data_IF_873425501597
#
_entry.id   IF_873425501597
#
_cell.length_a   1.000
_cell.length_b   1.000
_cell.length_c   1.000
_cell.angle_alpha   90.00
_cell.angle_beta   90.00
_cell.angle_gamma   90.00
#
_symmetry.space_group_name_H-M   'P 1'
#
loop_
_entity.id
_entity.type
_entity.pdbx_description
1 polymer ?
#
# COMPACT_ATOMS: atom_id res chain seq x y z
N UNK A 1 11.36 13.95 -32.09
CA UNK A 1 10.71 14.49 -31.01
C UNK A 1 10.85 16.09 -30.39
N UNK A 2 9.62 16.28 -30.34
CA UNK A 2 9.53 17.78 -29.99
C UNK A 2 10.30 18.24 -28.79
N UNK A 3 11.23 19.16 -29.00
CA UNK A 3 11.87 19.79 -27.46
C UNK A 3 11.27 21.20 -27.26
N UNK A 4 10.74 21.14 -25.65
CA UNK A 4 10.57 22.36 -25.27
C UNK A 4 11.57 23.46 -25.34
N UNK A 5 10.85 24.64 -25.77
CA UNK A 5 11.69 25.90 -25.87
C UNK A 5 12.89 25.77 -24.45
N UNK A 6 13.85 26.53 -24.69
CA UNK A 6 14.55 26.29 -23.04
C UNK A 6 14.03 27.28 -21.98
N UNK A 7 13.36 28.17 -22.23
CA UNK A 7 12.88 28.97 -21.16
C UNK A 7 11.68 28.04 -20.48
N UNK A 8 11.06 27.50 -21.40
CA UNK A 8 10.04 26.93 -21.23
C UNK A 8 10.20 25.29 -19.99
N UNK A 9 11.34 24.65 -20.49
CA UNK A 9 12.03 23.81 -20.04
C UNK A 9 12.75 23.85 -18.37
N UNK A 10 13.25 25.07 -18.75
CA UNK A 10 13.70 25.80 -17.32
C UNK A 10 12.32 25.98 -16.01
N UNK A 11 11.59 26.49 -16.48
CA UNK A 11 10.18 27.17 -15.82
C UNK A 11 9.70 25.87 -15.38
N UNK A 12 9.23 24.56 -16.22
CA UNK A 12 9.05 23.26 -15.98
C UNK A 12 9.64 22.55 -14.81
N UNK A 13 11.28 22.97 -15.12
CA UNK A 13 12.18 22.22 -14.00
C UNK A 13 11.93 23.01 -12.73
N UNK A 14 11.78 24.13 -12.44
CA UNK A 14 11.57 25.21 -11.29
C UNK A 14 10.56 24.49 -10.51
N UNK A 15 9.74 23.82 -11.45
CA UNK A 15 8.06 23.85 -10.40
C UNK A 15 6.77 25.06 -11.07
N UNK A 16 7.31 25.78 -12.09
CA UNK A 16 6.70 27.15 -12.16
C UNK A 16 5.13 26.75 -12.89
N UNK A 17 4.84 25.36 -13.13
CA UNK A 17 3.85 24.97 -13.27
C UNK A 17 2.59 24.95 -12.52
N UNK A 18 3.10 24.94 -10.99
CA UNK A 18 2.62 24.62 -10.05
C UNK A 18 1.40 26.04 -9.59
N UNK A 19 0.16 26.01 -9.76
CA UNK A 19 -0.52 27.17 -9.31
C UNK A 19 -0.62 27.10 -7.49
N UNK A 20 -0.46 28.25 -6.41
CA UNK A 20 -0.39 28.38 -5.29
C UNK A 20 -1.64 29.72 -4.93
N UNK A 21 -2.81 29.10 -4.55
CA UNK A 21 -3.29 30.39 -4.28
C UNK A 21 -3.30 31.00 -2.74
N UNK A 22 -2.41 30.60 -1.84
CA UNK A 22 -1.78 30.67 -0.44
C UNK A 22 -0.48 30.89 -0.40
N UNK A 23 0.07 31.68 0.54
CA UNK A 23 1.31 30.95 0.99
C UNK A 23 1.47 30.01 1.44
N UNK A 24 2.87 29.52 1.44
CA UNK A 24 3.15 28.03 1.72
C UNK A 24 3.90 26.94 1.22
N UNK A 25 4.57 26.28 1.57
CA UNK A 25 5.45 24.78 1.05
C UNK A 25 4.96 24.22 0.63
N UNK A 26 3.74 23.55 0.74
CA UNK A 26 2.98 22.20 0.17
C UNK A 26 1.42 22.84 -0.40
N UNK A 27 1.01 24.01 -0.90
CA UNK A 27 -0.61 24.24 -1.34
C UNK A 27 -0.08 24.38 -3.15
N UNK A 28 0.79 23.88 -3.69
CA UNK A 28 0.23 23.99 -4.92
C UNK A 28 -0.45 23.15 -5.81
N UNK A 29 -1.30 23.69 -6.44
CA UNK A 29 -2.26 22.89 -7.08
C UNK A 29 -2.07 22.85 -8.59
N UNK A 30 -2.49 21.66 -9.32
CA UNK A 30 -2.34 21.61 -10.97
C UNK A 30 -3.18 22.63 -11.49
N UNK A 31 -2.54 23.30 -12.65
CA UNK A 31 -3.18 24.50 -13.73
C UNK A 31 -5.09 24.40 -13.82
N UNK A 32 -5.02 22.93 -14.45
CA UNK A 32 -6.74 22.41 -14.34
C UNK A 32 -7.37 22.75 -12.86
N UNK A 33 -7.12 22.19 -12.32
CA UNK A 33 -7.33 22.11 -10.91
C UNK A 33 -7.42 23.57 -10.21
N UNK A 34 -6.64 24.40 -10.48
CA UNK A 34 -6.68 25.78 -9.97
C UNK A 34 -7.32 26.80 -10.74
N UNK A 35 -7.70 26.46 -12.06
CA UNK A 35 -8.91 26.97 -13.21
C UNK A 35 -9.94 27.08 -12.43
N UNK A 36 -10.77 25.30 -12.34
CA UNK A 36 -11.37 24.96 -11.25
C UNK A 36 -11.67 25.62 -10.37
N UNK A 37 -10.83 26.01 -9.06
CA UNK A 37 -11.09 26.35 -8.09
C UNK A 37 -11.54 28.18 -8.33
N UNK A 38 -10.89 28.58 -9.25
CA UNK A 38 -10.97 30.35 -9.15
C UNK A 38 -12.23 30.59 -10.15
N UNK A 39 -11.58 30.61 -12.00
CA UNK A 39 -12.56 31.36 -12.79
C UNK A 39 -13.91 30.48 -13.16
N UNK A 40 -14.12 29.04 -12.99
CA UNK A 40 -14.90 28.40 -13.23
C UNK A 40 -15.61 27.90 -12.32
N UNK A 41 -15.52 28.53 -10.98
CA UNK A 41 -16.02 27.53 -9.54
C UNK A 41 -17.15 27.66 -9.56
N UNK A 42 -18.08 28.70 -9.40
CA UNK A 42 -19.43 28.86 -9.49
C UNK A 42 -20.15 27.98 -10.77
N UNK A 43 -19.64 27.85 -11.86
CA UNK A 43 -20.11 26.86 -13.20
C UNK A 43 -19.89 25.15 -13.07
N UNK A 44 -19.28 25.04 -12.05
CA UNK A 44 -18.54 23.43 -11.76
C UNK A 44 -19.55 22.43 -11.32
N UNK A 45 -20.28 21.75 -11.87
CA UNK A 45 -21.16 20.68 -11.24
C UNK A 45 -20.04 19.52 -10.55
N UNK A 46 -21.07 18.59 -10.10
CA UNK A 46 -20.30 17.90 -9.18
C UNK A 46 -19.36 16.60 -9.82
N UNK A 47 -19.40 16.21 -10.88
CA UNK A 47 -18.78 15.43 -11.98
C UNK A 47 -17.89 15.88 -12.89
N UNK A 48 -17.76 17.48 -12.91
CA UNK A 48 -16.41 18.05 -13.75
C UNK A 48 -16.92 18.00 -15.12
N UNK A 49 -15.67 17.93 -15.82
CA UNK A 49 -15.91 17.62 -17.38
C UNK A 49 -15.50 15.93 -18.23
N UNK A 50 -14.98 15.14 -16.87
CA UNK A 50 -14.81 13.64 -16.78
C UNK A 50 -16.52 12.98 -16.06
N UNK A 51 -17.36 13.12 -17.42
CA UNK A 51 -18.59 12.70 -17.21
C UNK A 51 -19.42 13.65 -18.00
N UNK A 52 -19.33 14.21 -18.48
CA UNK A 52 -20.26 15.06 -19.41
C UNK A 52 -20.48 13.58 -21.01
N UNK A 53 -19.27 14.09 -21.69
CA UNK A 53 -18.97 13.54 -23.10
C UNK A 53 -18.00 13.42 -23.55
N UNK A 54 -17.04 12.33 -24.16
CA UNK A 54 -16.37 11.86 -24.89
C UNK A 54 -16.18 12.60 -26.38
N UNK A 55 -17.10 13.22 -26.62
CA UNK A 55 -17.01 13.84 -27.99
C UNK A 55 -16.26 15.17 -28.17
N UNK A 56 -15.42 15.49 -28.75
CA UNK A 56 -14.18 16.44 -29.02
C UNK A 56 -15.17 17.64 -29.36
N UNK A 57 -15.89 18.07 -30.16
CA UNK A 57 -16.68 19.45 -30.51
C UNK A 57 -17.41 19.60 -28.68
N UNK A 58 -17.87 18.43 -28.39
CA UNK A 58 -18.71 19.02 -26.89
C UNK A 58 -18.15 19.58 -25.91
N UNK A 59 -16.59 18.97 -25.92
CA UNK A 59 -15.29 19.09 -24.98
C UNK A 59 -14.95 20.63 -25.46
N UNK A 60 -14.36 21.02 -26.84
CA UNK A 60 -14.31 22.24 -27.40
C UNK A 60 -15.28 23.48 -26.53
N UNK A 61 -17.09 22.84 -26.95
CA UNK A 61 -17.55 24.17 -26.90
C UNK A 61 -18.13 24.12 -24.90
N UNK A 62 -17.41 23.04 -24.13
CA UNK A 62 -17.90 23.21 -23.34
C UNK A 62 -16.43 24.19 -22.43
N UNK A 63 -15.05 23.99 -22.94
CA UNK A 63 -14.28 24.67 -22.71
C UNK A 63 -13.91 25.85 -22.99
N UNK A 64 -14.76 26.74 -24.14
CA UNK A 64 -15.21 27.99 -24.69
C UNK A 64 -15.81 28.57 -23.89
N UNK A 65 -17.00 27.76 -23.45
CA UNK A 65 -18.00 28.84 -23.01
C UNK A 65 -18.07 29.11 -21.20
N UNK A 66 -17.13 27.78 -20.85
CA UNK A 66 -17.42 27.98 -19.33
C UNK A 66 -17.25 29.00 -17.90
N UNK A 67 -16.22 29.77 -18.67
CA UNK A 67 -15.82 30.64 -18.04
C UNK A 67 -16.90 31.79 -18.09
N UNK A 68 -17.50 31.89 -19.43
CA UNK A 68 -18.92 32.73 -19.31
C UNK A 68 -20.10 32.13 -18.66
N UNK A 69 -20.26 31.16 -18.47
CA UNK A 69 -21.44 30.69 -17.59
C UNK A 69 -21.03 30.84 -16.33
N UNK A 70 -19.88 30.67 -15.85
CA UNK A 70 -19.34 30.84 -14.37
C UNK A 70 -19.98 32.40 -14.06
N UNK A 71 -19.66 33.73 -14.90
CA UNK A 71 -19.91 34.48 -14.48
C UNK A 71 -21.54 35.05 -14.73
N UNK A 72 -22.55 34.50 -15.51
CA UNK A 72 -23.84 34.47 -15.32
C UNK A 72 -24.22 33.90 -13.90
N UNK A 73 -23.60 32.63 -13.83
CA UNK A 73 -24.32 31.59 -12.56
C UNK A 73 -23.45 32.67 -10.92
N UNK A 74 -22.51 33.26 -11.32
CA UNK A 74 -21.95 34.26 -9.96
C UNK A 74 -22.71 35.31 -10.03
N UNK A 75 -23.21 35.97 -11.13
CA UNK A 75 -24.23 37.44 -10.91
C UNK A 75 -25.79 37.08 -10.73
N UNK A 76 -25.94 35.59 -10.88
CA UNK A 76 -26.92 35.22 -10.38
C UNK A 76 -27.54 34.69 -8.93
N UNK A 77 -26.26 33.73 -8.23
CA UNK A 77 -25.60 33.88 -7.10
C UNK A 77 -26.31 35.05 -6.30
N UNK A 78 -24.92 36.21 -6.74
CA UNK A 78 -25.37 37.57 -5.74
C UNK A 78 -26.31 37.79 -5.44
N UNK A 79 -27.60 38.24 -6.69
CA UNK A 79 -28.71 38.66 -6.72
C UNK A 79 -29.43 38.07 -6.28
N UNK A 80 -29.54 36.59 -5.90
CA UNK A 80 -30.32 35.89 -5.16
C UNK A 80 -29.59 35.48 -3.55
N UNK A 81 -28.95 36.38 -3.22
CA UNK A 81 -28.80 36.40 -2.07
C UNK A 81 -27.98 35.11 -1.37
N UNK A 82 -27.20 34.25 -2.79
CA UNK A 82 -26.76 33.00 -2.59
C UNK A 82 -25.39 32.80 -2.02
N UNK A 83 -25.02 34.05 -1.29
CA UNK A 83 -23.48 33.91 -0.43
C UNK A 83 -23.17 32.43 -0.39
N UNK A 84 -22.38 31.56 -0.92
CA UNK A 84 -21.63 30.43 -0.71
C UNK A 84 -20.45 30.48 0.24
N UNK A 85 -21.11 30.81 1.73
CA UNK A 85 -20.54 30.37 2.60
C UNK A 85 -19.22 29.47 2.47
N UNK A 86 -17.90 29.70 1.55
CA UNK A 86 -17.44 28.59 1.48
C UNK A 86 -16.36 27.73 2.46
N UNK A 87 -17.28 26.95 3.46
CA UNK A 87 -16.84 26.08 3.98
C UNK A 87 -17.11 24.75 3.47
N UNK A 88 -17.06 24.45 2.03
CA UNK A 88 -17.02 23.20 1.72
C UNK A 88 -15.37 23.00 2.02
N UNK A 89 -15.36 22.29 3.20
CA UNK A 89 -13.98 21.95 3.21
C UNK A 89 -14.13 20.38 2.85
N UNK A 90 -12.72 20.04 2.57
CA UNK A 90 -12.60 19.31 1.22
C UNK A 90 -12.97 18.02 1.34
N UNK A 91 -14.01 17.57 1.37
CA UNK A 91 -14.36 16.14 1.75
C UNK A 91 -13.62 15.89 3.07
N UNK A 92 -13.67 16.87 4.25
CA UNK A 92 -12.65 16.44 5.16
C UNK A 92 -13.15 15.18 5.82
N UNK A 93 -12.09 14.08 5.61
CA UNK A 93 -12.68 12.73 5.96
C UNK A 93 -13.36 12.97 7.40
N UNK A 94 -14.70 12.48 7.21
CA UNK A 94 -15.69 12.52 7.96
C UNK A 94 -15.03 11.79 9.15
N UNK A 95 -15.52 12.29 10.45
CA UNK A 95 -14.86 11.77 11.97
C UNK A 95 -15.06 10.08 12.02
N UNK A 96 -16.34 10.09 11.46
CA UNK A 96 -17.39 8.79 10.96
C UNK A 96 -16.50 7.65 10.17
N UNK A 97 -15.82 8.14 9.17
CA UNK A 97 -14.98 7.34 8.19
C UNK A 97 -13.72 6.99 9.20
N UNK A 98 -12.69 7.84 9.81
CA UNK A 98 -12.32 7.41 10.31
C UNK A 98 -12.06 6.64 11.53
N UNK A 99 -13.70 6.55 12.17
CA UNK A 99 -13.84 5.76 13.64
C UNK A 99 -13.73 4.53 13.04
N UNK A 100 -14.81 4.50 11.44
CA UNK A 100 -15.20 2.95 11.42
C UNK A 100 -13.80 2.25 10.48
N UNK A 101 -12.49 2.92 10.26
CA UNK A 101 -11.27 2.38 9.93
C UNK A 101 -10.81 2.02 10.95
N UNK A 102 -10.72 2.59 12.15
CA UNK A 102 -9.97 2.81 13.49
C UNK A 102 -10.63 1.34 14.56
N UNK A 103 -12.30 1.33 13.98
CA UNK A 103 -12.95 0.00 15.10
C UNK A 103 -12.87 -0.94 13.45
N UNK A 104 -12.66 -1.07 12.32
CA UNK A 104 -12.37 -2.03 11.49
C UNK A 104 -10.84 -2.79 11.97
N UNK A 105 -10.00 -1.90 12.22
CA UNK A 105 -8.48 -2.34 12.41
C UNK A 105 -8.73 -2.90 14.07
N UNK A 106 -9.23 -2.22 15.00
CA UNK A 106 -9.36 -2.97 16.02
C UNK A 106 -10.06 -4.54 16.10
N UNK A 107 -11.36 -4.59 15.68
CA UNK A 107 -12.57 -5.46 15.10
C UNK A 107 -11.69 -7.11 14.65
N UNK A 108 -10.83 -6.47 13.59
CA UNK A 108 -10.55 -7.61 12.25
C UNK A 108 -8.69 -7.87 12.71
N UNK A 109 -8.31 -7.06 12.93
CA UNK A 109 -6.85 -7.53 13.45
C UNK A 109 -6.42 -7.61 14.64
N UNK A 110 -5.40 -8.77 14.80
CA UNK A 110 -4.68 -9.01 16.18
C UNK A 110 -3.35 -7.70 16.47
N UNK A 111 -3.60 -6.72 17.54
CA UNK A 111 -2.52 -6.16 17.92
C UNK A 111 -1.40 -7.11 18.19
N UNK A 112 -0.20 -6.27 17.40
CA UNK A 112 1.06 -7.44 17.30
C UNK A 112 1.51 -7.34 18.45
N UNK A 113 1.40 -6.46 19.14
CA UNK A 113 1.98 -6.01 20.83
C UNK A 113 1.20 -6.76 22.23
N UNK A 114 0.17 -6.78 21.77
CA UNK A 114 -0.62 -7.57 22.70
C UNK A 114 -0.68 -9.28 22.84
N UNK A 115 0.60 -9.66 23.28
CA UNK A 115 0.82 -11.01 23.54
C UNK A 115 -0.25 -12.17 23.89
N UNK A 116 -1.08 -11.57 24.72
CA UNK A 116 -2.14 -12.49 25.23
C UNK A 116 -3.16 -12.66 24.31
N UNK A 117 -3.75 -11.99 23.34
CA UNK A 117 -4.33 -12.08 22.19
C UNK A 117 -4.02 -12.32 21.31
N UNK A 118 -2.45 -12.91 21.08
CA UNK A 118 -2.06 -13.92 19.77
C UNK A 118 -2.95 -15.41 20.00
N UNK A 119 -2.86 -15.81 19.05
CA UNK A 119 -3.14 -17.63 19.06
C UNK A 119 -2.10 -17.88 19.43
N UNK A 120 -2.36 -19.41 19.90
CA UNK A 120 -0.83 -19.93 20.76
C UNK A 120 -0.19 -20.50 19.76
N UNK A 121 0.11 -19.97 18.30
CA UNK A 121 0.92 -21.20 17.13
C UNK A 121 1.89 -19.95 16.93
N UNK A 122 3.68 -20.36 16.45
CA UNK A 122 4.44 -19.42 15.96
C UNK A 122 3.97 -18.61 14.29
N UNK A 123 4.24 -17.47 14.47
CA UNK A 123 4.09 -16.45 13.75
C UNK A 123 5.67 -16.08 12.43
N UNK A 124 5.70 -16.76 11.48
CA UNK A 124 6.95 -16.08 10.59
C UNK A 124 6.56 -14.47 10.29
N UNK A 125 7.14 -14.03 11.20
CA UNK A 125 6.97 -12.52 11.17
C UNK A 125 7.45 -11.71 9.43
N UNK A 126 8.39 -12.32 8.63
CA UNK A 126 8.45 -12.06 7.34
C UNK A 126 7.33 -12.34 6.26
N UNK A 127 6.83 -13.19 6.67
CA UNK A 127 5.34 -13.91 5.93
C UNK A 127 4.43 -13.71 6.13
N UNK A 128 4.08 -13.02 7.53
CA UNK A 128 2.92 -13.13 8.50
C UNK A 128 2.07 -14.35 7.81
N UNK A 129 2.48 -15.78 8.17
CA UNK A 129 1.88 -16.83 7.80
C UNK A 129 2.14 -17.63 9.00
N UNK A 130 0.84 -18.11 9.97
CA UNK A 130 1.06 -19.22 10.99
C UNK A 130 1.35 -20.36 10.34
N UNK A 131 2.35 -20.87 11.51
CA UNK A 131 2.75 -22.31 11.29
C UNK A 131 2.27 -23.58 11.68
N UNK A 132 2.03 -24.35 10.77
CA UNK A 132 1.21 -25.71 10.69
C UNK A 132 1.89 -25.99 12.00
N UNK A 133 0.65 -26.94 12.81
CA UNK A 133 0.68 -27.71 13.90
C UNK A 133 2.01 -28.24 13.70
N UNK A 134 2.79 -29.40 12.86
CA UNK A 134 3.52 -29.75 12.76
C UNK A 134 5.07 -28.81 12.54
N UNK A 135 5.18 -27.97 11.68
CA UNK A 135 6.31 -27.15 11.86
C UNK A 135 6.20 -26.57 13.37
N UNK A 136 5.14 -26.15 14.24
CA UNK A 136 4.82 -25.16 15.63
C UNK A 136 5.76 -26.24 16.31
N UNK A 137 5.57 -27.45 16.50
CA UNK A 137 6.22 -28.78 17.23
C UNK A 137 7.42 -29.26 16.60
N UNK A 138 7.92 -28.97 15.39
CA UNK A 138 9.44 -29.07 15.52
C UNK A 138 10.62 -27.99 16.27
N UNK A 139 10.02 -26.83 15.91
CA UNK A 139 10.72 -25.92 16.09
C UNK A 139 10.56 -25.65 17.56
N UNK A 140 9.72 -25.53 18.15
CA UNK A 140 9.69 -25.80 19.58
C UNK A 140 10.31 -26.70 20.49
N UNK A 141 10.74 -27.87 19.60
CA UNK A 141 11.63 -29.25 20.31
C UNK A 141 12.85 -28.46 19.69
N UNK A 142 13.25 -27.63 19.05
CA UNK A 142 14.52 -27.73 18.39
C UNK A 142 15.76 -27.49 19.43
N UNK A 143 15.73 -27.31 20.29
CA UNK A 143 16.68 -27.09 21.52
C UNK A 143 17.05 -28.45 22.42
N UNK A 144 15.60 -29.41 22.51
CA UNK A 144 16.15 -30.50 23.02
C UNK A 144 16.25 -31.45 22.06
N UNK A 145 16.01 -31.39 20.90
CA UNK A 145 16.67 -32.21 19.91
C UNK A 145 18.62 -31.60 19.33
N UNK A 146 18.81 -30.77 19.51
CA UNK A 146 20.07 -29.99 19.49
C UNK A 146 20.87 -30.87 20.84
N UNK A 147 20.18 -30.59 21.94
CA UNK A 147 20.98 -31.44 23.18
C UNK A 147 20.91 -33.27 23.14
N UNK A 148 19.83 -33.21 22.18
CA UNK A 148 20.11 -35.21 22.06
C UNK A 148 21.56 -35.18 20.86
N UNK A 149 20.98 -34.62 19.79
CA UNK A 149 22.33 -34.41 18.33
C UNK A 149 23.84 -34.35 19.69
N UNK A 150 24.06 -33.30 20.25
CA UNK A 150 25.69 -33.02 20.60
C UNK A 150 25.30 -34.17 21.94
N UNK A 151 24.63 -34.57 23.01
CA UNK A 151 24.56 -35.64 23.56
C UNK A 151 25.32 -37.13 22.53
N UNK A 152 24.49 -37.02 21.40
CA UNK A 152 25.13 -38.41 20.51
C UNK A 152 26.26 -38.30 20.26
N UNK A 153 26.80 -37.21 19.48
CA UNK A 153 28.08 -36.37 19.23
C UNK A 153 29.29 -36.85 20.06
N UNK A 154 28.91 -36.38 21.40
CA UNK A 154 29.78 -37.37 22.29
C UNK A 154 30.10 -38.29 23.08
N UNK A 155 29.02 -38.92 23.07
CA UNK A 155 29.65 -40.35 23.10
C UNK A 155 29.75 -40.95 21.79
N UNK A 156 29.52 -40.65 20.90
CA UNK A 156 30.12 -41.56 19.94
C UNK A 156 31.73 -41.10 19.16
N UNK A 157 31.93 -39.50 19.69
CA UNK A 157 33.73 -39.22 19.31
C UNK A 157 34.17 -38.98 20.73
N UNK A 158 34.15 -39.28 21.99
CA UNK A 158 34.93 -39.39 22.97
C UNK A 158 34.55 -40.21 23.87
N UNK A 159 33.73 -41.45 23.76
CA UNK A 159 33.85 -42.85 24.52
C UNK A 159 34.54 -43.69 23.76
N UNK A 160 35.48 -44.65 24.74
CA UNK A 160 36.17 -45.26 24.43
C UNK A 160 35.70 -46.59 23.46
N UNK A 161 34.69 -47.03 23.79
CA UNK A 161 34.02 -48.14 23.27
C UNK A 161 33.80 -48.10 21.62
N UNK A 162 33.65 -46.78 21.15
CA UNK A 162 33.15 -46.41 19.74
C UNK A 162 33.99 -46.15 19.00
N UNK A 163 34.07 -46.17 18.07
CA UNK A 163 35.57 -45.91 17.16
C UNK A 163 34.75 -44.67 16.18
N UNK A 164 34.29 -43.93 16.49
CA UNK A 164 33.86 -42.67 16.53
C UNK A 164 35.08 -41.45 16.03
N UNK A 165 35.59 -40.91 14.59
CA UNK A 165 36.25 -39.87 14.66
C UNK A 165 35.77 -38.28 15.59
N UNK A 166 36.85 -37.43 15.99
CA UNK A 166 36.02 -36.35 16.68
C UNK A 166 35.87 -35.88 15.14
N UNK A 167 36.37 -35.47 14.12
CA UNK A 167 36.19 -35.00 12.92
C UNK A 167 35.24 -35.15 12.11
N UNK A 168 34.39 -36.59 12.45
CA UNK A 168 33.20 -36.84 11.94
C UNK A 168 32.37 -35.66 11.86
N UNK A 169 31.53 -35.57 10.43
CA UNK A 169 30.45 -34.75 10.30
C UNK A 169 28.72 -35.09 11.47
N UNK A 170 28.55 -34.09 12.09
CA UNK A 170 27.41 -33.86 13.06
C UNK A 170 26.05 -34.28 11.94
N UNK A 171 24.96 -35.15 11.98
CA UNK A 171 23.90 -35.22 11.18
C UNK A 171 23.33 -34.32 11.06
N UNK A 172 23.26 -33.84 9.78
CA UNK A 172 22.16 -32.61 9.69
C UNK A 172 20.86 -32.92 10.51
N UNK A 173 20.08 -32.10 11.13
CA UNK A 173 18.57 -32.13 12.23
C UNK A 173 17.80 -31.93 11.15
N UNK A 174 16.57 -33.03 11.77
CA UNK A 174 15.43 -33.10 10.40
C UNK A 174 14.22 -32.31 10.87
N UNK A 175 15.10 -31.34 11.69
CA UNK A 175 13.57 -30.21 11.64
C UNK A 175 13.07 -29.28 11.13
N UNK A 176 11.29 -29.40 10.78
CA UNK A 176 10.92 -28.70 9.97
C UNK A 176 11.05 -27.21 10.57
N UNK A 177 11.14 -26.33 9.12
CA UNK A 177 11.45 -25.00 9.60
C UNK A 177 9.34 -24.73 8.24
N UNK A 178 9.10 -22.78 8.81
CA UNK A 178 8.57 -22.37 8.16
C UNK A 178 8.69 -22.46 6.09
N UNK A 179 10.10 -23.49 5.90
CA UNK A 179 10.47 -23.78 4.66
C UNK A 179 9.60 -24.60 3.59
N UNK A 180 9.17 -25.65 5.10
CA UNK A 180 8.79 -26.93 4.60
C UNK A 180 7.29 -26.67 4.43
N UNK A 181 6.85 -25.58 4.58
CA UNK A 181 5.32 -25.34 4.06
C UNK A 181 4.66 -25.08 2.70
N UNK A 182 5.75 -24.46 2.07
CA UNK A 182 5.55 -24.29 0.54
C UNK A 182 6.71 -24.97 -0.04
N UNK A 183 5.95 -26.83 0.41
CA UNK A 183 6.65 -27.55 -0.67
C UNK A 183 6.20 -27.66 -2.17
N UNK A 184 7.52 -27.03 -2.95
CA UNK A 184 7.86 -26.62 -4.35
C UNK A 184 7.21 -27.79 -5.07
N UNK A 185 6.14 -28.10 -5.68
CA UNK A 185 5.71 -29.19 -6.26
C UNK A 185 6.66 -29.26 -7.53
N UNK A 186 7.11 -29.54 -7.80
CA UNK A 186 8.13 -30.29 -8.92
C UNK A 186 6.85 -30.54 -10.48
N UNK A 187 6.94 -29.54 -11.08
CA UNK A 187 5.98 -29.60 -12.70
C UNK A 187 6.51 -30.70 -13.13
N UNK A 188 5.96 -31.77 -13.21
CA UNK A 188 6.07 -32.92 -14.34
C UNK A 188 5.31 -32.60 -15.14
N UNK A 189 5.89 -32.14 -16.63
CA UNK A 189 5.29 -31.41 -17.55
C UNK A 189 5.74 -33.48 -18.06
N UNK A 190 4.38 -33.76 -18.42
CA UNK A 190 4.35 -34.63 -19.41
C UNK A 190 4.08 -34.19 -21.09
N UNK A 191 5.74 -34.61 -21.46
CA UNK A 191 5.80 -34.14 -22.81
C UNK A 191 5.45 -35.40 -24.20
N UNK A 192 4.01 -35.91 -23.64
CA UNK A 192 3.56 -37.34 -24.35
C UNK A 192 2.29 -36.28 -24.86
N UNK A 193 2.37 -35.88 -26.03
CA UNK A 193 1.05 -35.67 -26.61
C UNK A 193 1.19 -34.40 -27.73
N UNK A 194 2.26 -34.50 -28.51
CA UNK A 194 1.93 -33.71 -29.59
C UNK A 194 2.10 -34.65 -31.33
#
# INVERSE_FOLDING_TARGET
MLKLPAEIESAFKLGEFSIRQKQGTFNGIWSDKGTEKTFIKDSKGSNGIVGITNQKSALIRWTLTRHLLASFSYAMNDRAGITCKSDNSHEEIKQEQVQAIVTNLNQTMTDPFDIDAHPPCLINISTCMHATREVQDSLLSAVNEGENICRKFVKRALSVDQSGSFYSSITKSKLKTFEHMNAKKPLSVNLAKL
#
